data_IF_137945786599
#
_entry.id   IF_137945786599
#
_cell.length_a   1.000
_cell.length_b   1.000
_cell.length_c   1.000
_cell.angle_alpha   90.00
_cell.angle_beta   90.00
_cell.angle_gamma   90.00
#
_symmetry.space_group_name_H-M   'P 1'
#
loop_
_entity.id
_entity.type
_entity.pdbx_description
1 polymer ?
#
# COMPACT_ATOMS: atom_id res chain seq x y z
N UNK A 1 23.64 10.70 -1.75
CA UNK A 1 22.52 10.50 -2.96
C UNK A 1 21.76 10.14 -1.19
N UNK A 2 20.33 10.43 -1.12
CA UNK A 2 19.59 10.02 0.09
C UNK A 2 19.26 8.13 -0.81
N UNK A 3 19.56 7.45 0.35
CA UNK A 3 18.82 6.67 -0.59
C UNK A 3 17.23 5.89 -0.12
N UNK A 4 17.09 4.96 -1.81
CA UNK A 4 15.67 4.62 -2.06
C UNK A 4 14.81 4.32 -0.63
N UNK A 5 13.56 4.10 -0.50
CA UNK A 5 13.01 4.01 0.77
C UNK A 5 13.24 2.79 0.72
N UNK A 6 13.14 1.71 -0.60
CA UNK A 6 12.66 0.55 -0.71
C UNK A 6 13.95 0.08 -2.18
N UNK A 7 14.94 -1.44 -1.96
CA UNK A 7 15.72 -1.52 -2.74
C UNK A 7 15.30 -3.08 -2.77
N UNK A 8 15.16 -3.53 -4.00
CA UNK A 8 15.23 -5.20 -4.32
C UNK A 8 16.57 -5.53 -5.13
N UNK A 9 17.80 -5.89 -4.85
CA UNK A 9 18.93 -6.49 -5.45
C UNK A 9 18.83 -8.20 -5.99
N UNK A 10 18.86 -8.23 -7.07
CA UNK A 10 18.79 -9.95 -7.82
C UNK A 10 18.01 -10.54 -6.83
N UNK A 11 16.79 -10.60 -6.14
CA UNK A 11 16.48 -10.76 -4.98
C UNK A 11 15.43 -12.43 -5.74
N UNK A 12 15.69 -13.44 -5.13
CA UNK A 12 14.91 -14.46 -5.56
C UNK A 12 14.13 -15.57 -4.43
N UNK A 13 13.15 -16.01 -4.28
CA UNK A 13 12.61 -17.04 -3.53
C UNK A 13 11.86 -17.87 -3.88
N UNK A 14 11.99 -19.04 -3.52
CA UNK A 14 11.06 -20.27 -3.66
C UNK A 14 10.31 -21.02 -2.34
N UNK A 15 9.64 -21.61 -2.38
CA UNK A 15 8.42 -22.83 -1.19
C UNK A 15 8.37 -23.86 -2.20
N UNK A 16 9.02 -25.00 -1.45
CA UNK A 16 9.66 -26.25 -1.78
C UNK A 16 9.77 -26.15 -3.20
N UNK A 17 10.12 -26.96 -4.22
CA UNK A 17 10.24 -26.39 -6.22
C UNK A 17 9.67 -25.75 -6.31
N UNK A 18 8.74 -24.65 -6.01
CA UNK A 18 8.29 -23.73 -6.57
C UNK A 18 9.10 -22.27 -6.61
N UNK A 19 9.34 -21.74 -7.51
CA UNK A 19 9.98 -20.30 -7.46
C UNK A 19 9.01 -19.25 -7.82
N UNK A 20 8.84 -18.40 -6.27
CA UNK A 20 7.78 -17.59 -6.55
C UNK A 20 8.45 -16.31 -6.89
N UNK A 21 9.43 -15.79 -6.53
CA UNK A 21 9.60 -14.62 -7.09
C UNK A 21 11.57 -14.99 -7.91
N UNK A 22 12.29 -14.32 -9.00
CA UNK A 22 13.03 -14.76 -9.58
C UNK A 22 13.87 -13.72 -10.21
N UNK A 23 14.83 -13.55 -9.62
CA UNK A 23 15.84 -12.49 -10.11
C UNK A 23 15.39 -10.81 -9.88
N UNK A 24 14.91 -10.47 -8.57
CA UNK A 24 14.03 -9.19 -8.60
C UNK A 24 14.83 -8.12 -8.66
N UNK A 25 15.07 -6.58 -9.44
CA UNK A 25 15.72 -5.60 -8.87
C UNK A 25 14.92 -4.50 -9.56
N UNK A 26 14.70 -3.87 -8.26
CA UNK A 26 14.19 -2.37 -8.76
C UNK A 26 14.28 -1.72 -7.36
N UNK A 27 14.17 -0.33 -7.18
CA UNK A 27 14.09 0.75 -6.59
C UNK A 27 12.76 1.87 -6.43
N UNK A 28 12.21 1.72 -4.75
CA UNK A 28 11.37 2.72 -4.74
C UNK A 28 12.10 3.68 -3.91
N UNK A 29 11.89 5.32 -5.05
CA UNK A 29 12.71 6.47 -3.98
C UNK A 29 11.26 6.98 -3.06
N UNK A 30 12.00 7.73 -2.07
CA UNK A 30 10.71 8.18 -1.33
C UNK A 30 10.06 9.16 -1.58
N UNK A 31 8.81 9.05 -0.89
CA UNK A 31 7.76 9.90 -1.40
C UNK A 31 6.71 9.24 -2.94
N UNK A 32 7.47 8.38 -3.24
CA UNK A 32 7.12 7.60 -4.58
C UNK A 32 5.80 6.80 -4.23
N UNK A 33 5.10 6.57 -5.20
CA UNK A 33 3.87 5.34 -5.15
C UNK A 33 4.39 4.46 -6.69
N UNK A 34 4.06 3.09 -6.57
CA UNK A 34 4.42 1.88 -6.95
C UNK A 34 2.93 1.48 -6.89
N UNK A 35 2.47 0.86 -7.92
CA UNK A 35 1.45 0.21 -8.11
C UNK A 35 1.54 -0.90 -8.58
N UNK A 36 1.83 -2.04 -7.85
CA UNK A 36 2.68 -3.82 -8.06
C UNK A 36 0.53 -4.50 -8.39
N UNK A 37 0.69 -4.71 -10.00
CA UNK A 37 -0.60 -5.55 -10.35
C UNK A 37 0.60 -7.21 -10.74
N UNK A 38 -0.51 -7.79 -11.23
CA UNK A 38 -0.25 -9.40 -12.27
C UNK A 38 -1.23 -10.40 -10.93
N UNK A 39 -1.41 -11.49 -11.92
CA UNK A 39 -2.11 -12.53 -11.60
C UNK A 39 -2.24 -13.00 -10.23
N UNK A 40 -2.97 -13.59 -9.54
CA UNK A 40 -3.52 -14.19 -8.46
C UNK A 40 -2.76 -15.46 -8.27
N UNK A 41 -1.43 -15.17 -7.25
CA UNK A 41 -0.76 -16.25 -6.95
C UNK A 41 0.98 -16.13 -7.36
N UNK A 42 1.52 -15.00 -8.11
CA UNK A 42 2.42 -14.21 -8.93
C UNK A 42 3.31 -13.67 -7.73
N UNK A 43 3.13 -13.86 -6.71
CA UNK A 43 3.97 -13.88 -5.50
C UNK A 43 3.98 -12.04 -4.97
N UNK A 44 3.20 -11.39 -5.15
CA UNK A 44 2.88 -9.72 -5.07
C UNK A 44 3.02 -9.77 -3.53
N UNK A 45 2.31 -10.28 -2.61
CA UNK A 45 2.28 -10.71 -1.11
C UNK A 45 3.60 -10.93 -0.79
N UNK A 46 4.42 -12.09 -0.86
CA UNK A 46 5.36 -12.46 -0.77
C UNK A 46 6.61 -11.08 -1.21
N UNK A 47 6.28 -10.27 -1.92
CA UNK A 47 7.54 -8.83 -2.36
C UNK A 47 7.16 -8.18 -0.86
N UNK A 48 6.04 -7.70 -0.55
CA UNK A 48 5.50 -7.51 1.01
C UNK A 48 6.11 -7.84 1.64
N UNK A 49 5.88 -9.44 2.10
CA UNK A 49 6.34 -10.17 3.10
C UNK A 49 8.15 -9.81 3.57
N UNK A 50 8.86 -9.45 2.11
CA UNK A 50 9.87 -9.84 1.98
C UNK A 50 10.47 -8.06 2.71
N UNK A 51 9.61 -7.04 2.35
CA UNK A 51 9.56 -6.15 2.47
C UNK A 51 9.89 -5.59 4.41
N UNK A 52 9.06 -6.49 4.99
CA UNK A 52 8.39 -6.17 6.45
C UNK A 52 9.84 -7.44 7.00
N UNK A 53 10.65 -8.01 6.59
CA UNK A 53 11.18 -8.87 7.17
C UNK A 53 10.43 -10.25 8.00
N UNK A 54 9.40 -10.52 7.51
CA UNK A 54 8.57 -11.51 7.35
C UNK A 54 8.88 -12.80 6.95
N UNK A 55 9.98 -12.64 5.79
CA UNK A 55 9.98 -14.06 4.96
C UNK A 55 11.73 -13.04 4.48
N UNK A 56 12.59 -13.75 4.41
CA UNK A 56 14.25 -14.30 3.67
C UNK A 56 14.05 -14.75 2.22
N UNK A 57 14.16 -13.86 1.48
CA UNK A 57 15.07 -14.05 0.16
C UNK A 57 15.78 -15.18 -0.19
N UNK A 58 16.55 -16.66 -0.78
CA UNK A 58 16.93 -17.60 -0.89
C UNK A 58 18.49 -16.77 -1.40
N UNK A 59 17.88 -15.49 -2.09
CA UNK A 59 19.41 -15.04 -2.81
C UNK A 59 18.75 -13.61 -3.11
N UNK A 60 20.32 -12.67 -3.47
CA UNK A 60 19.44 -11.07 -3.55
C UNK A 60 19.94 -10.83 -2.26
N UNK A 61 19.54 -9.19 -1.97
CA UNK A 61 18.91 -8.57 -0.60
C UNK A 61 17.98 -7.84 -1.11
N UNK A 62 17.48 -7.06 0.27
CA UNK A 62 16.16 -6.46 0.32
C UNK A 62 16.99 -5.10 1.34
N UNK A 63 16.77 -3.47 0.96
CA UNK A 63 16.96 -2.93 1.84
C UNK A 63 16.00 -1.85 2.05
N UNK A 64 15.57 -1.15 3.02
CA UNK A 64 14.31 -0.20 3.40
C UNK A 64 14.96 0.71 4.17
N UNK A 65 14.83 1.89 3.66
CA UNK A 65 15.85 3.14 3.78
C UNK A 65 17.50 3.01 3.82
N UNK A 66 17.84 2.22 3.25
CA UNK A 66 19.40 1.93 3.13
C UNK A 66 19.71 0.94 4.04
N UNK A 67 18.82 0.01 4.72
CA UNK A 67 19.14 -0.62 6.13
C UNK A 67 18.66 -2.45 5.11
N UNK A 68 19.87 -3.24 5.32
CA UNK A 68 19.47 -4.63 4.77
C UNK A 68 18.76 -5.49 5.76
N UNK A 69 17.38 -5.39 5.16
CA UNK A 69 16.53 -6.44 6.11
C UNK A 69 16.99 -7.52 6.54
N UNK A 70 17.02 -8.69 5.05
CA UNK A 70 17.34 -9.68 5.07
C UNK A 70 18.25 -10.30 6.38
N UNK A 71 19.31 -9.00 6.62
CA UNK A 71 19.98 -9.97 8.05
C UNK A 71 19.89 -9.22 9.28
N UNK A 72 18.99 -8.70 8.96
CA UNK A 72 18.48 -8.20 10.33
C UNK A 72 18.02 -9.33 11.54
N UNK A 73 18.24 -8.97 12.74
CA UNK A 73 17.24 -9.28 13.82
C UNK A 73 16.53 -9.29 13.88
N UNK A 74 15.72 -9.85 14.68
CA UNK A 74 14.20 -10.17 15.29
C UNK A 74 13.76 -8.74 15.83
N UNK A 75 14.39 -8.67 16.78
CA UNK A 75 14.72 -7.04 17.48
C UNK A 75 14.83 -5.76 17.01
N UNK A 76 15.86 -5.85 15.55
CA UNK A 76 16.18 -5.05 15.00
C UNK A 76 14.63 -4.80 14.07
N UNK A 77 13.86 -5.92 13.32
CA UNK A 77 13.04 -5.80 12.17
C UNK A 77 12.09 -5.00 13.12
N UNK A 78 11.66 -5.15 14.36
CA UNK A 78 10.52 -4.63 15.54
C UNK A 78 10.88 -3.19 14.89
N UNK A 79 11.80 -2.59 15.22
CA UNK A 79 12.10 -0.89 15.48
C UNK A 79 12.24 -1.05 13.93
N UNK A 80 12.31 -0.97 12.79
CA UNK A 80 12.01 -1.13 11.16
C UNK A 80 10.91 -1.06 10.94
N UNK A 81 9.65 -2.05 11.27
CA UNK A 81 8.04 -1.96 11.39
C UNK A 81 7.56 -0.90 12.15
N UNK A 82 8.01 -0.43 12.92
CA UNK A 82 7.47 1.36 13.55
C UNK A 82 7.03 2.37 12.29
N UNK A 83 7.93 2.07 11.43
CA UNK A 83 8.08 2.91 10.11
C UNK A 83 7.72 3.00 8.75
N UNK A 84 7.11 1.58 8.94
CA UNK A 84 5.96 0.47 8.05
C UNK A 84 4.70 0.48 8.51
N UNK A 85 4.09 0.97 7.23
CA UNK A 85 2.18 0.72 7.89
C UNK A 85 1.90 -0.48 7.48
N UNK A 86 1.08 -1.19 7.51
CA UNK A 86 0.24 -2.07 6.38
C UNK A 86 -0.84 -2.48 6.39
N UNK A 87 -1.88 -2.52 5.35
CA UNK A 87 -2.81 -2.42 5.20
C UNK A 87 -3.52 -3.89 4.63
N UNK A 88 -3.58 -4.95 5.26
CA UNK A 88 -3.66 -6.14 4.88
C UNK A 88 -5.12 -6.11 4.04
N UNK A 89 -5.53 -7.46 3.26
CA UNK A 89 -6.47 -7.90 2.67
C UNK A 89 -7.77 -7.93 2.98
N UNK A 90 -7.40 -8.83 4.28
CA UNK A 90 -8.81 -8.68 5.75
C UNK A 90 -9.23 -7.91 6.39
N UNK A 91 -8.81 -6.55 6.73
CA UNK A 91 -8.25 -5.65 7.32
C UNK A 91 -7.68 -6.14 8.45
N UNK A 92 -7.52 -6.65 9.23
CA UNK A 92 -6.94 -7.40 10.17
C UNK A 92 -7.10 -6.55 11.61
N UNK A 93 -8.32 -5.68 11.87
CA UNK A 93 -8.96 -5.34 12.77
C UNK A 93 -8.55 -6.25 14.25
N UNK A 94 -9.24 -5.90 15.34
CA UNK A 94 -9.20 -6.23 16.40
C UNK A 94 -10.41 -6.52 16.57
N UNK A 95 -11.43 -7.16 16.84
CA UNK A 95 -12.83 -7.43 16.96
C UNK A 95 -13.32 -6.82 18.35
N UNK A 96 -12.63 -7.08 19.45
CA UNK A 96 -12.83 -6.49 20.99
C UNK A 96 -12.64 -5.31 20.82
N UNK A 97 -11.77 -4.55 20.02
CA UNK A 97 -11.16 -3.12 20.38
C UNK A 97 -12.14 -1.94 19.64
N UNK A 98 -12.51 -0.88 20.41
CA UNK A 98 -13.15 0.02 19.44
C UNK A 98 -12.34 1.10 18.34
N UNK A 99 -13.00 1.36 17.23
CA UNK A 99 -12.57 2.12 16.05
C UNK A 99 -11.38 3.05 16.46
N UNK A 100 -11.24 3.68 17.32
CA UNK A 100 -10.60 4.58 18.24
C UNK A 100 -9.29 3.86 18.71
N UNK A 101 -9.37 2.57 19.58
CA UNK A 101 -8.96 1.73 20.05
C UNK A 101 -8.20 1.17 18.83
N UNK A 102 -8.77 0.78 17.93
CA UNK A 102 -7.98 0.11 16.70
C UNK A 102 -6.42 0.77 15.74
N UNK A 103 -7.40 2.39 16.04
CA UNK A 103 -6.71 3.37 15.16
C UNK A 103 -5.28 3.40 15.97
N UNK A 104 -5.47 3.60 17.29
CA UNK A 104 -4.51 4.02 18.62
C UNK A 104 -3.52 3.13 18.91
N UNK A 105 -3.53 1.50 18.50
CA UNK A 105 -3.28 0.55 19.02
C UNK A 105 -1.77 0.55 18.73
N UNK A 106 -1.30 1.05 17.75
CA UNK A 106 0.41 0.67 17.64
C UNK A 106 0.91 1.90 18.27
N UNK A 107 0.73 2.88 18.20
CA UNK A 107 0.86 4.49 19.12
C UNK A 107 0.76 3.32 21.21
N UNK A 108 0.01 2.64 21.27
CA UNK A 108 -0.12 2.46 22.58
C UNK A 108 1.13 1.38 22.78
N UNK A 109 0.63 0.75 22.02
CA UNK A 109 1.90 -0.64 21.49
C UNK A 109 3.78 -0.33 21.97
N UNK A 110 3.55 1.11 21.48
CA UNK A 110 4.63 2.09 21.63
C UNK A 110 4.95 2.62 22.86
N UNK A 111 4.13 2.94 23.95
CA UNK A 111 3.71 3.56 25.15
C UNK A 111 3.67 4.82 24.72
N UNK A 112 3.23 5.66 23.87
CA UNK A 112 3.57 6.92 23.56
C UNK A 112 2.04 7.63 24.60
N UNK A 113 2.46 8.40 25.31
CA UNK A 113 1.43 8.59 25.99
C UNK A 113 0.01 9.12 25.56
N UNK A 114 -0.75 9.24 26.56
CA UNK A 114 -2.43 8.54 26.11
C UNK A 114 -2.46 9.59 25.38
N UNK A 115 -2.84 11.16 26.16
CA UNK A 115 -3.14 12.42 25.73
C UNK A 115 -2.77 12.72 23.99
N UNK A 116 -1.54 12.17 23.89
CA UNK A 116 -0.86 12.30 22.22
C UNK A 116 -1.63 10.97 21.27
N UNK A 117 -1.64 9.81 22.02
CA UNK A 117 -2.50 9.22 21.86
C UNK A 117 -4.10 9.39 20.82
N UNK A 118 -4.15 10.08 21.81
CA UNK A 118 -5.68 10.44 21.69
C UNK A 118 -6.07 11.36 20.89
N UNK A 119 -5.13 12.61 20.99
CA UNK A 119 -5.08 14.15 19.45
C UNK A 119 -4.78 12.72 18.37
N UNK A 120 -3.84 11.72 18.07
CA UNK A 120 -3.46 11.43 16.96
C UNK A 120 -4.86 10.80 15.92
N UNK A 121 -5.33 10.25 17.25
CA UNK A 121 -6.56 9.39 16.56
C UNK A 121 -7.74 9.87 16.50
N UNK A 122 -7.90 10.99 17.20
CA UNK A 122 -8.82 12.20 16.36
C UNK A 122 -8.59 12.45 15.29
N UNK A 123 -7.71 13.16 15.20
CA UNK A 123 -6.72 13.82 13.65
C UNK A 123 -6.93 12.45 12.53
N UNK A 124 -6.58 11.58 13.20
CA UNK A 124 -6.84 9.96 11.98
C UNK A 124 -8.14 10.10 11.69
N UNK A 125 -8.99 9.41 12.31
CA UNK A 125 -10.56 9.42 12.35
C UNK A 125 -10.92 10.91 11.60
N UNK A 126 -10.62 11.84 12.04
CA UNK A 126 -10.94 13.04 10.81
C UNK A 126 -10.78 13.20 9.30
N UNK A 127 -9.48 12.35 9.40
CA UNK A 127 -8.29 12.52 7.85
C UNK A 127 -9.95 11.31 7.47
N UNK A 128 -9.71 10.33 7.75
CA UNK A 128 -10.59 8.66 7.02
C UNK A 128 -11.90 9.00 7.17
N UNK A 129 -12.80 10.34 7.86
CA UNK A 129 -14.07 10.49 7.56
C UNK A 129 -14.92 9.64 8.73
N UNK A 130 -14.19 9.43 9.66
CA UNK A 130 -14.79 8.19 10.67
C UNK A 130 -14.87 8.88 12.09
N UNK A 131 -14.96 9.91 12.57
CA UNK A 131 -14.75 10.58 14.31
C UNK A 131 -16.27 10.13 14.25
N UNK A 132 -17.60 9.89 14.08
CA UNK A 132 -18.71 9.94 14.86
C UNK A 132 -18.49 8.20 15.16
N UNK A 133 -18.15 7.32 14.63
CA UNK A 133 -17.65 6.17 14.89
C UNK A 133 -16.34 5.76 15.97
N UNK A 134 -16.44 6.49 16.05
CA UNK A 134 -14.55 6.77 17.39
C UNK A 134 -15.03 5.32 18.55
N UNK A 135 -16.00 5.35 19.02
CA UNK A 135 -16.68 3.71 20.38
C UNK A 135 -17.15 2.99 19.23
N UNK A 136 -17.63 3.13 18.13
CA UNK A 136 -18.06 1.65 17.23
C UNK A 136 -16.85 0.36 17.35
N UNK A 137 -17.76 -1.13 17.20
CA UNK A 137 -16.97 -1.82 16.90
C UNK A 137 -16.66 -2.20 15.96
N UNK A 138 -16.06 -3.02 15.19
CA UNK A 138 -15.55 -3.07 13.82
C UNK A 138 -16.81 -4.08 13.15
N UNK A 139 -17.61 -4.82 13.98
CA UNK A 139 -19.06 -5.78 13.90
C UNK A 139 -19.95 -4.75 13.22
N UNK A 140 -19.73 -3.67 13.47
CA UNK A 140 -21.39 -2.27 13.87
C UNK A 140 -20.67 -1.84 12.07
N UNK A 141 -19.45 -1.78 11.59
CA UNK A 141 -19.14 -0.71 10.64
C UNK A 141 -19.41 -1.72 9.07
N UNK A 142 -19.84 -1.33 7.78
CA UNK A 142 -20.13 -1.59 6.69
C UNK A 142 -18.59 -1.94 6.04
N UNK A 143 -18.53 -2.79 5.28
CA UNK A 143 -16.75 -3.25 4.81
C UNK A 143 -15.85 -1.84 4.38
N UNK A 144 -16.49 -0.69 3.91
CA UNK A 144 -15.65 0.17 3.55
C UNK A 144 -14.67 1.15 4.69
N UNK A 145 -16.24 1.25 5.48
CA UNK A 145 -15.81 1.64 7.05
C UNK A 145 -14.61 0.94 7.83
N UNK A 146 -14.56 -0.19 7.83
CA UNK A 146 -13.67 -1.28 8.36
C UNK A 146 -11.85 -0.96 7.36
N UNK A 147 -12.31 -0.76 6.02
CA UNK A 147 -11.36 -1.18 5.71
C UNK A 147 -10.70 0.80 5.93
N UNK A 148 -11.05 2.03 5.80
CA UNK A 148 -10.60 2.68 5.99
C UNK A 148 -10.46 3.05 7.54
N UNK A 149 -10.87 2.12 8.98
CA UNK A 149 -10.28 2.06 9.81
C UNK A 149 -8.82 1.62 9.79
N UNK A 150 -8.65 0.02 8.76
CA UNK A 150 -7.43 -0.16 8.37
C UNK A 150 -6.00 0.79 8.16
N UNK A 151 -6.48 1.45 6.95
CA UNK A 151 -5.74 2.28 6.54
C UNK A 151 -5.51 3.53 7.52
N UNK A 152 -6.28 3.46 8.72
CA UNK A 152 -6.06 4.55 9.74
C UNK A 152 -5.54 4.33 10.75
N UNK A 153 -5.35 3.00 11.29
CA UNK A 153 -4.39 2.48 12.10
C UNK A 153 -2.96 2.29 11.36
N UNK A 154 -2.80 1.75 9.99
CA UNK A 154 -1.51 1.62 9.51
C UNK A 154 -1.01 3.41 9.38
N UNK A 155 -1.65 4.42 9.40
CA UNK A 155 -0.86 5.47 9.09
C UNK A 155 -0.67 6.19 10.66
N UNK A 156 -1.38 6.20 11.70
CA UNK A 156 -1.40 6.53 13.18
C UNK A 156 0.08 6.97 13.46
N UNK A 157 0.79 6.17 13.30
CA UNK A 157 2.15 5.90 13.72
C UNK A 157 3.27 6.75 12.89
N UNK A 158 2.96 7.53 11.73
CA UNK A 158 3.13 8.64 11.09
C UNK A 158 4.35 7.78 10.33
N UNK A 159 4.15 7.05 9.55
CA UNK A 159 4.92 5.76 8.99
C UNK A 159 5.33 6.27 7.72
N UNK A 160 6.78 6.36 7.26
CA UNK A 160 7.65 7.01 6.40
C UNK A 160 7.27 5.49 4.86
N UNK A 161 6.70 4.68 4.83
CA UNK A 161 6.34 3.60 4.13
C UNK A 161 4.72 2.77 4.42
N UNK A 162 4.16 3.21 3.56
CA UNK A 162 2.57 2.05 3.47
C UNK A 162 2.57 1.17 2.61
N UNK A 163 2.32 -0.28 2.59
CA UNK A 163 2.26 -1.16 2.10
C UNK A 163 0.61 -1.38 2.31
N UNK A 164 -0.11 -1.60 0.88
CA UNK A 164 -1.61 -2.06 0.90
C UNK A 164 -1.64 -3.29 -0.15
N UNK A 165 -2.21 -4.30 0.59
CA UNK A 165 -2.43 -5.68 0.13
C UNK A 165 -3.51 -5.54 -0.42
N UNK A 166 -4.34 -5.49 -2.09
CA UNK A 166 -5.62 -5.67 -2.46
C UNK A 166 -6.64 -4.84 -1.61
N UNK A 167 -6.46 -3.54 -1.41
CA UNK A 167 -6.67 -3.08 -0.03
C UNK A 167 -8.63 -2.72 -0.64
N UNK A 168 -8.67 -3.03 -1.73
CA UNK A 168 -10.09 -3.05 -2.39
C UNK A 168 -11.35 -4.09 -2.65
N UNK A 169 -9.86 -5.66 -2.52
CA UNK A 169 -10.91 -6.74 -2.85
C UNK A 169 -12.09 -6.70 -1.80
N UNK A 170 -13.38 -7.66 -2.51
CA UNK A 170 -14.72 -7.55 -1.72
C UNK A 170 -15.61 -6.71 -1.63
N UNK A 171 -15.22 -5.66 -1.89
CA UNK A 171 -16.13 -4.53 -1.99
C UNK A 171 -16.55 -3.81 -2.79
N UNK A 172 -18.30 -3.35 -3.38
CA UNK A 172 -18.61 -2.96 -4.21
C UNK A 172 -17.87 -1.67 -5.05
N UNK A 173 -17.98 -1.90 -6.21
CA UNK A 173 -17.66 -0.18 -6.83
C UNK A 173 -17.59 0.97 -5.90
N UNK A 174 -18.60 1.28 -5.72
CA UNK A 174 -18.71 2.92 -5.11
C UNK A 174 -18.14 3.20 -3.91
N UNK A 175 -18.00 2.02 -3.06
CA UNK A 175 -17.46 1.55 -1.59
C UNK A 175 -15.68 1.84 -1.89
N UNK A 176 -15.47 0.96 -2.86
CA UNK A 176 -14.06 0.68 -3.61
C UNK A 176 -13.34 2.03 -3.80
N UNK A 177 -14.23 2.90 -4.72
CA UNK A 177 -13.52 3.73 -5.05
C UNK A 177 -13.54 5.05 -3.92
N UNK A 178 -14.12 4.84 -3.23
CA UNK A 178 -14.30 5.54 -1.52
C UNK A 178 -12.95 5.33 -1.14
N UNK A 179 -12.55 4.19 -0.81
CA UNK A 179 -11.10 3.56 -0.45
C UNK A 179 -9.93 3.88 -1.47
N UNK A 180 -10.10 3.60 -2.59
CA UNK A 180 -9.14 4.42 -3.73
C UNK A 180 -8.86 6.27 -3.53
N UNK A 181 -10.00 6.95 -2.61
CA UNK A 181 -9.79 8.10 -2.48
C UNK A 181 -8.99 8.28 -1.13
N UNK A 182 -9.37 7.51 -0.27
CA UNK A 182 -8.26 7.51 0.67
C UNK A 182 -7.05 7.52 0.91
N UNK A 183 -6.47 6.29 -0.23
CA UNK A 183 -5.13 6.20 -0.66
C UNK A 183 -4.70 7.01 -1.78
N UNK A 184 -5.33 7.66 -2.40
CA UNK A 184 -5.17 9.15 -2.47
C UNK A 184 -4.56 10.00 -2.57
N UNK A 185 -5.84 10.57 -1.01
CA UNK A 185 -5.18 11.49 0.34
C UNK A 185 -3.98 11.20 0.89
N UNK A 186 -3.81 9.91 1.57
CA UNK A 186 -2.89 9.34 1.81
C UNK A 186 -1.56 9.79 0.99
N UNK A 187 -1.42 9.31 -0.21
CA UNK A 187 0.14 9.60 -1.16
C UNK A 187 -0.02 11.22 -1.18
N UNK A 188 -0.65 11.80 -1.65
CA UNK A 188 -0.94 13.53 -1.84
C UNK A 188 -0.58 14.29 -0.82
N UNK A 189 -1.21 13.83 0.38
CA UNK A 189 -1.27 14.92 1.89
C UNK A 189 0.08 14.74 2.64
N UNK A 190 0.20 13.08 2.92
CA UNK A 190 1.02 12.90 4.14
C UNK A 190 2.33 12.72 2.80
N UNK A 191 2.38 12.51 1.69
CA UNK A 191 4.10 12.46 0.81
C UNK A 191 4.36 11.04 1.25
N UNK A 192 3.74 9.75 2.10
CA UNK A 192 4.39 8.91 2.07
C UNK A 192 4.83 7.79 0.68
N UNK A 193 5.77 7.05 1.29
CA UNK A 193 6.29 6.22 -0.07
C UNK A 193 5.29 4.93 0.16
N UNK A 194 5.08 4.31 -0.96
CA UNK A 194 3.75 3.71 -0.90
C UNK A 194 3.73 2.29 -1.72
N UNK A 195 3.53 1.63 -1.60
CA UNK A 195 3.08 0.10 -2.39
C UNK A 195 1.51 0.10 -2.32
N UNK A 196 0.88 0.08 -3.74
CA UNK A 196 -0.44 -0.66 -3.65
C UNK A 196 -0.47 -1.94 -4.70
N UNK A 197 -0.90 -2.95 -4.23
CA UNK A 197 -0.77 -4.27 -3.99
C UNK A 197 -2.23 -4.68 -4.89
N UNK A 198 -2.93 -4.39 -5.96
CA UNK A 198 -3.65 -5.26 -6.10
C UNK A 198 -3.74 -5.99 -7.85
N UNK A 199 -4.82 -6.79 -7.85
CA UNK A 199 -5.21 -7.33 -9.01
C UNK A 199 -6.74 -6.71 -9.96
N UNK A 200 -6.73 -5.47 -9.24
CA UNK A 200 -7.93 -4.54 -9.86
C UNK A 200 -7.59 -3.75 -10.99
N UNK A 201 -7.50 -3.71 -11.95
CA UNK A 201 -6.80 -2.50 -12.79
C UNK A 201 -7.72 -1.21 -12.71
N UNK A 202 -8.89 -0.96 -12.75
CA UNK A 202 -9.64 -0.45 -12.81
C UNK A 202 -8.93 0.94 -12.06
N UNK A 203 -9.56 0.23 -10.64
CA UNK A 203 -8.97 0.86 -8.83
C UNK A 203 -7.35 1.08 -9.23
N UNK A 204 -6.65 0.74 -9.60
CA UNK A 204 -5.04 0.99 -10.05
C UNK A 204 -4.70 2.36 -10.87
N UNK A 205 -5.76 1.92 -12.45
CA UNK A 205 -6.07 3.22 -12.87
C UNK A 205 -6.64 5.15 -12.55
N UNK A 206 -7.34 4.31 -11.65
CA UNK A 206 -8.37 5.91 -10.77
C UNK A 206 -7.06 6.14 -9.73
N UNK A 207 -6.14 5.42 -8.88
CA UNK A 207 -4.97 5.99 -8.18
C UNK A 207 -4.34 6.57 -9.02
N UNK A 208 -4.33 5.76 -10.17
CA UNK A 208 -2.83 6.87 -11.24
C UNK A 208 -3.44 7.90 -11.67
N UNK A 209 -4.18 7.80 -11.84
CA UNK A 209 -4.99 9.24 -12.87
C UNK A 209 -5.79 10.12 -11.90
N UNK A 210 -5.64 10.48 -10.73
CA UNK A 210 -6.99 11.16 -9.87
C UNK A 210 -5.38 11.73 -8.63
N UNK A 211 -5.69 13.24 -7.90
CA UNK A 211 -5.00 13.48 -7.37
C UNK A 211 -5.91 14.22 -6.31
N UNK A 212 -5.34 14.58 -4.73
CA UNK A 212 -6.38 15.43 -3.94
C UNK A 212 -5.73 16.40 -3.58
N UNK A 213 -6.88 17.66 -3.43
CA UNK A 213 -6.73 18.70 -3.72
C UNK A 213 -7.08 19.79 -2.46
N UNK A 214 -6.72 20.60 -1.79
CA UNK A 214 -7.20 21.32 -0.85
C UNK A 214 -7.97 21.96 -1.43
N UNK A 215 -9.07 22.27 -0.96
CA UNK A 215 -9.98 23.15 -1.40
C UNK A 215 -10.73 23.81 0.28
N UNK A 216 -9.99 24.93 0.91
CA UNK A 216 -9.96 25.42 1.73
C UNK A 216 -9.64 24.01 2.93
N UNK A 217 -11.32 23.95 3.65
CA UNK A 217 -11.12 22.36 4.78
C UNK A 217 -10.96 21.57 4.57
N UNK A 218 -11.74 21.41 3.04
CA UNK A 218 -12.42 20.08 2.21
C UNK A 218 -10.86 19.74 1.85
N UNK A 219 -11.54 18.10 0.91
CA UNK A 219 -10.53 17.61 0.09
C UNK A 219 -10.92 17.18 -0.93
N UNK A 220 -10.80 17.51 -1.99
CA UNK A 220 -11.75 16.84 -3.11
C UNK A 220 -10.55 16.19 -3.98
N UNK A 221 -11.26 14.80 -4.94
CA UNK A 221 -10.18 14.10 -5.41
C UNK A 221 -10.41 14.62 -6.98
N UNK A 222 -9.70 14.72 -7.81
CA UNK A 222 -9.57 15.43 -8.86
C UNK A 222 -8.80 14.97 -10.35
N UNK A 223 -9.33 14.89 -11.15
CA UNK A 223 -8.47 14.11 -12.34
C UNK A 223 -6.95 14.98 -12.13
N UNK A 224 -5.41 14.37 -11.76
CA UNK A 224 -4.35 14.34 -11.96
C UNK A 224 -3.84 15.35 -12.94
N UNK A 225 -3.32 16.03 -13.50
CA UNK A 225 -2.21 16.48 -14.47
C UNK A 225 -1.34 15.61 -14.86
N UNK A 226 -0.57 15.46 -15.96
CA UNK A 226 0.17 14.73 -16.54
C UNK A 226 1.31 14.53 -15.96
N UNK A 227 2.09 15.64 -14.78
CA UNK A 227 3.54 15.56 -13.94
C UNK A 227 2.81 14.60 -12.54
N UNK A 228 1.20 15.14 -12.05
CA UNK A 228 1.61 14.03 -10.80
C UNK A 228 1.06 12.71 -11.15
N UNK A 229 0.75 12.58 -13.01
CA UNK A 229 0.33 11.27 -12.97
C UNK A 229 1.71 10.49 -13.53
N UNK A 230 2.67 11.15 -13.91
CA UNK A 230 4.27 10.37 -14.24
C UNK A 230 4.72 9.94 -13.23
N UNK A 231 4.96 10.82 -12.07
CA UNK A 231 5.29 10.51 -10.35
C UNK A 231 4.76 8.85 -9.91
N UNK A 232 3.44 8.42 -10.61
CA UNK A 232 2.87 7.33 -10.16
C UNK A 232 3.28 5.87 -11.55
N UNK A 233 4.23 5.15 -10.89
CA UNK A 233 4.66 4.05 -11.84
C UNK A 233 3.97 3.04 -11.67
N UNK A 234 3.55 1.99 -12.41
CA UNK A 234 3.13 0.44 -12.37
C UNK A 234 4.19 -0.55 -12.71
N UNK A 235 3.85 -1.06 -11.68
CA UNK A 235 4.65 -2.57 -12.13
C UNK A 235 3.90 -3.70 -12.30
N UNK A 236 4.63 -4.99 -12.90
CA UNK A 236 3.21 -5.78 -13.61
C UNK A 236 4.59 -7.30 -13.01
N UNK A 237 3.86 -7.48 -12.19
CA UNK A 237 4.77 -9.45 -12.01
C UNK A 237 3.75 -10.16 -12.76
N UNK A 238 4.89 -10.90 -13.25
CA UNK A 238 4.66 -12.11 -14.24
C UNK A 238 5.83 -13.36 -14.68
N UNK A 239 5.45 -14.17 -13.72
CA UNK A 239 6.38 -15.44 -13.90
C UNK A 239 7.45 -15.18 -13.04
N UNK A 240 7.03 -14.90 -11.82
CA UNK A 240 8.05 -13.89 -10.79
C UNK A 240 8.99 -13.33 -11.18
N UNK A 241 8.47 -12.39 -12.41
CA UNK A 241 9.77 -11.27 -12.20
C UNK A 241 8.83 -10.12 -12.44
N UNK A 242 9.42 -9.29 -12.53
CA UNK A 242 9.16 -7.69 -12.86
C UNK A 242 9.24 -7.54 -14.70
N UNK A 243 8.16 -7.75 -15.23
CA UNK A 243 7.81 -8.08 -16.63
C UNK A 243 7.44 -6.69 -16.90
N UNK A 244 6.83 -5.60 -16.38
CA UNK A 244 7.10 -4.07 -16.96
C UNK A 244 7.19 -3.19 -15.83
N UNK A 245 7.44 -1.61 -15.84
CA UNK A 245 7.90 -0.69 -14.85
C UNK A 245 7.67 0.19 -15.95
N UNK A 246 7.01 1.12 -15.81
CA UNK A 246 6.60 2.61 -16.23
C UNK A 246 5.10 3.31 -15.70
N UNK A 247 4.57 3.74 -16.30
CA UNK A 247 3.64 4.93 -16.10
C UNK A 247 2.76 4.59 -16.59
N UNK A 248 0.99 4.75 -16.34
CA UNK A 248 -0.03 4.47 -16.75
C UNK A 248 -0.21 4.71 -18.26
N UNK A 249 0.29 5.91 -19.09
CA UNK A 249 0.79 6.10 -20.39
C UNK A 249 1.48 5.12 -21.22
N UNK A 250 2.50 4.50 -20.32
CA UNK A 250 3.91 3.99 -20.82
C UNK A 250 2.92 2.49 -21.24
N UNK A 251 1.95 2.09 -19.88
CA UNK A 251 1.41 1.28 -19.85
C UNK A 251 0.19 0.25 -21.27
N UNK A 252 -0.34 1.63 -21.02
CA UNK A 252 -1.08 1.55 -22.49
C UNK A 252 -0.90 1.88 -23.76
N UNK A 253 0.48 1.87 -23.64
CA UNK A 253 0.92 2.35 -25.11
C UNK A 253 2.19 0.77 -25.43
N UNK A 254 2.28 0.39 -25.06
CA UNK A 254 2.97 -0.77 -24.51
C UNK A 254 2.32 -2.02 -25.64
N UNK A 255 3.13 -2.39 -26.69
CA UNK A 255 3.21 -3.42 -28.01
C UNK A 255 3.39 -4.85 -27.08
N UNK A 256 3.93 -5.08 -26.15
CA UNK A 256 3.78 -6.51 -25.22
C UNK A 256 2.36 -7.46 -25.79
N UNK A 257 2.47 -8.38 -25.87
CA UNK A 257 0.80 -8.84 -26.24
C UNK A 257 0.29 -9.70 -25.30
N UNK A 258 1.31 -9.91 -23.61
CA UNK A 258 0.73 -10.25 -22.76
C UNK A 258 0.26 -8.77 -22.00
N UNK A 259 0.53 -7.96 -21.97
CA UNK A 259 0.21 -6.73 -21.52
C UNK A 259 -1.13 -6.19 -22.15
N UNK A 260 -1.46 -6.12 -23.11
CA UNK A 260 -2.32 -5.73 -24.00
C UNK A 260 -3.43 -7.16 -23.69
N UNK A 261 -3.65 -8.50 -23.88
CA UNK A 261 -4.48 -9.43 -22.98
C UNK A 261 -4.49 -9.51 -21.96
N UNK A 262 -3.87 -9.23 -20.99
CA UNK A 262 -4.28 -8.54 -19.63
C UNK A 262 -5.18 -7.35 -19.57
N UNK A 263 -4.45 -6.03 -20.08
CA UNK A 263 -5.24 -4.84 -20.24
C UNK A 263 -6.84 -5.13 -20.61
N UNK A 264 -7.06 -6.15 -21.88
CA UNK A 264 -8.35 -6.08 -22.16
C UNK A 264 -9.28 -7.19 -21.79
N UNK A 265 -8.32 -8.03 -21.23
CA UNK A 265 -9.25 -9.22 -20.35
C UNK A 265 -9.74 -7.98 -18.88
N UNK A 266 -9.44 -7.10 -18.72
CA UNK A 266 -9.23 -6.33 -17.24
C UNK A 266 -10.02 -5.26 -16.98
N UNK A 267 -9.66 -4.11 -18.18
CA UNK A 267 -10.12 -2.99 -18.44
C UNK A 267 -12.11 -2.95 -19.27
N UNK A 268 -12.62 -2.48 -18.76
CA UNK A 268 -14.50 -2.53 -19.45
C UNK A 268 -14.00 -1.80 -20.76
N UNK A 269 -14.68 -2.57 -21.90
CA UNK A 269 -14.87 -1.56 -23.23
C UNK A 269 -14.89 -0.30 -23.09
N UNK A 270 -14.34 0.74 -23.01
CA UNK A 270 -14.98 2.08 -23.09
C UNK A 270 -15.63 2.60 -24.62
#
# INVERSE_FOLDING_TARGET
MTPPAIEFSHVSIAFDDRVVLRDLSFTIPKGEMRILFGRSGSGKTVLLKLILGLLRPDTGMVLVNGQRVDDMSEHDLLALRVGIGMVFQENALFDSLTVAQNVGYPLTEEKVAKDRVEARVAEVLGFIGLSEFADRLPSELSGGQRRRVAIGRAMAPAPGILLFDDPITGLDPLIATTVDSEIIKVRDLERVTSIVVTHQIRDAFYIATHEAQRDGNRVKIVQADAETAGLIQFMVLHGGRIHFQGTAAELLASPDPYLREYLLLTLPPW
#
